data_IF_938160984685
#
_entry.id   IF_938160984685
#
_cell.length_a   1.000
_cell.length_b   1.000
_cell.length_c   1.000
_cell.angle_alpha   90.00
_cell.angle_beta   90.00
_cell.angle_gamma   90.00
#
_symmetry.space_group_name_H-M   'P 1'
#
loop_
_entity.id
_entity.type
_entity.pdbx_description
1 polymer ?
#
# COMPACT_ATOMS: atom_id res chain seq x y z
N UNK A 1 -1.70 -6.59 18.71
CA UNK A 1 -2.45 -5.45 19.06
C UNK A 1 -3.22 -4.73 18.53
N UNK A 2 -4.84 -4.45 18.77
CA UNK A 2 -5.51 -3.57 17.32
C UNK A 2 -5.67 -2.16 17.51
N UNK A 3 -5.28 -1.39 16.21
CA UNK A 3 -5.39 -0.40 16.06
C UNK A 3 -6.77 0.11 15.80
N UNK A 4 -7.38 1.74 16.74
CA UNK A 4 -7.98 2.07 15.96
C UNK A 4 -8.30 2.63 15.03
N UNK A 5 -9.47 3.16 13.95
CA UNK A 5 -9.68 4.15 12.78
C UNK A 5 -8.80 5.16 13.04
N UNK A 6 -9.12 6.00 14.68
CA UNK A 6 -8.63 7.05 14.36
C UNK A 6 -7.25 7.28 14.59
N UNK A 7 -6.39 6.27 15.13
CA UNK A 7 -5.07 5.57 15.21
C UNK A 7 -4.20 5.27 13.85
N UNK A 8 -5.30 4.62 12.89
CA UNK A 8 -5.08 4.42 11.69
C UNK A 8 -4.88 5.67 10.67
N UNK A 9 -6.21 6.81 11.04
CA UNK A 9 -5.90 8.18 10.67
C UNK A 9 -4.89 9.17 10.37
N UNK A 10 -3.98 8.91 12.09
CA UNK A 10 -2.84 9.42 12.37
C UNK A 10 -1.24 9.07 11.63
N UNK A 11 -1.77 7.76 11.24
CA UNK A 11 -0.64 6.88 10.36
C UNK A 11 -0.84 7.65 8.90
N UNK A 12 -2.19 7.43 8.48
CA UNK A 12 -2.56 7.24 7.22
C UNK A 12 -3.50 8.37 6.65
N UNK A 13 -3.38 9.65 7.12
CA UNK A 13 -3.93 10.68 6.92
C UNK A 13 -4.83 11.17 5.38
N UNK A 14 -4.37 10.30 4.56
CA UNK A 14 -5.15 10.45 2.83
C UNK A 14 -6.08 9.53 3.07
N UNK A 15 -5.58 8.16 3.97
CA UNK A 15 -6.99 7.53 3.46
C UNK A 15 -8.58 8.31 3.80
N UNK A 16 -8.94 8.76 4.59
CA UNK A 16 -9.80 9.70 4.81
C UNK A 16 -11.07 8.23 5.15
N UNK A 17 -12.24 8.23 4.36
CA UNK A 17 -13.00 7.29 4.97
C UNK A 17 -12.81 6.12 4.91
N UNK A 18 -12.13 5.47 4.37
CA UNK A 18 -11.53 4.31 4.13
C UNK A 18 -10.91 3.80 5.25
N UNK A 19 -10.26 4.58 5.94
CA UNK A 19 -9.59 4.24 7.20
C UNK A 19 -10.86 3.01 8.02
N UNK A 20 -12.02 3.63 8.00
CA UNK A 20 -12.93 2.50 8.71
C UNK A 20 -13.29 1.68 8.17
N UNK A 21 -13.11 1.62 6.52
CA UNK A 21 -13.83 0.33 5.96
C UNK A 21 -12.24 -0.76 6.13
N UNK A 22 -10.99 -0.44 6.43
CA UNK A 22 -9.48 -0.94 6.29
C UNK A 22 -9.29 -1.98 7.55
N UNK A 23 -9.67 -0.61 8.93
CA UNK A 23 -9.31 -0.94 10.13
C UNK A 23 -9.11 -2.16 10.41
N UNK A 24 -10.80 -2.63 10.36
CA UNK A 24 -10.86 -4.66 10.60
C UNK A 24 -10.27 -5.47 9.77
N UNK A 25 -9.68 -5.09 8.41
CA UNK A 25 -8.97 -6.03 8.20
C UNK A 25 -7.88 -6.78 8.59
N UNK A 26 -7.50 -5.11 8.65
CA UNK A 26 -5.67 -4.87 8.94
C UNK A 26 -5.56 -5.16 10.10
N UNK A 27 -6.50 -5.39 11.33
CA UNK A 27 -6.65 -6.25 12.66
C UNK A 27 -6.63 -7.32 12.49
N UNK A 28 -7.30 -7.82 11.86
CA UNK A 28 -7.57 -9.24 11.12
C UNK A 28 -6.02 -9.92 10.74
N UNK A 29 -5.96 -9.36 10.39
CA UNK A 29 -4.64 -9.74 9.60
C UNK A 29 -3.22 -9.78 10.29
N UNK A 30 -3.30 -8.50 10.64
CA UNK A 30 -2.03 -8.56 11.85
C UNK A 30 -2.22 -9.27 12.93
N UNK A 31 -3.53 -9.58 13.44
CA UNK A 31 -3.42 -11.12 14.40
C UNK A 31 -3.12 -12.23 13.69
N UNK A 32 -3.91 -13.11 12.88
CA UNK A 32 -3.55 -14.12 12.08
C UNK A 32 -2.18 -14.37 12.13
N UNK A 33 -1.54 -13.22 11.35
CA UNK A 33 -0.08 -13.67 11.02
C UNK A 33 0.79 -13.32 12.43
N UNK A 34 0.54 -12.92 13.63
CA UNK A 34 1.56 -12.70 14.95
C UNK A 34 2.10 -11.59 14.90
N UNK A 35 1.55 -10.41 13.91
CA UNK A 35 2.04 -8.83 13.57
C UNK A 35 1.56 -8.40 15.11
N UNK A 36 2.18 -8.63 16.08
CA UNK A 36 1.54 -8.32 17.47
C UNK A 36 2.38 -7.45 18.08
N UNK A 37 3.95 -6.94 18.05
CA UNK A 37 4.32 -6.24 18.69
C UNK A 37 4.56 -4.52 18.32
N UNK A 38 4.22 -3.57 18.81
CA UNK A 38 4.26 -2.09 18.27
C UNK A 38 5.40 -1.94 17.01
N UNK A 39 6.37 -2.10 16.85
CA UNK A 39 7.56 -2.10 16.23
C UNK A 39 6.97 -2.74 14.92
N UNK A 40 6.80 -4.11 15.07
CA UNK A 40 5.88 -5.12 13.37
C UNK A 40 4.59 -4.20 12.97
N UNK A 41 3.95 -3.50 13.65
CA UNK A 41 2.95 -3.15 13.23
C UNK A 41 2.97 -2.01 12.50
N UNK A 42 4.25 -0.92 12.91
CA UNK A 42 3.88 0.19 12.27
C UNK A 42 4.94 -0.27 11.08
N UNK A 43 5.60 -1.44 10.84
CA UNK A 43 6.69 -1.52 10.01
C UNK A 43 5.51 -2.17 8.44
N UNK A 44 4.69 -3.12 9.52
CA UNK A 44 3.51 -3.38 8.30
C UNK A 44 2.75 -2.40 8.00
N UNK A 45 2.04 -1.62 8.92
CA UNK A 45 0.76 -0.22 8.12
C UNK A 45 2.01 0.63 7.51
N UNK A 46 3.45 1.06 7.61
CA UNK A 46 4.18 1.85 6.74
C UNK A 46 4.29 1.18 4.88
N UNK A 47 4.45 0.44 5.67
CA UNK A 47 4.38 -0.51 3.87
C UNK A 47 3.00 -0.75 3.57
N UNK A 48 2.20 -1.01 3.89
CA UNK A 48 0.60 -0.87 3.24
C UNK A 48 0.60 0.18 2.87
N UNK A 49 0.85 1.36 3.81
CA UNK A 49 0.42 2.70 3.37
C UNK A 49 1.41 3.56 2.29
N UNK A 50 2.82 2.87 2.05
CA UNK A 50 3.60 3.49 1.05
C UNK A 50 3.05 2.90 -0.90
N UNK A 51 2.82 1.20 -0.40
CA UNK A 51 2.48 0.63 -1.79
C UNK A 51 1.03 0.92 -2.44
N UNK A 52 0.35 1.23 -1.72
CA UNK A 52 -1.15 1.47 -1.66
C UNK A 52 -2.11 3.09 -1.40
N UNK A 53 -1.01 3.91 -1.57
CA UNK A 53 -1.10 5.27 -1.24
C UNK A 53 -1.94 5.41 -0.46
N UNK A 54 -1.87 5.10 0.60
CA UNK A 54 -2.72 5.26 1.89
C UNK A 54 -3.68 4.56 1.62
N UNK A 55 -4.22 3.21 1.15
CA UNK A 55 -5.31 2.92 1.14
C UNK A 55 -5.91 3.21 0.04
N UNK A 56 -5.59 4.15 -0.99
CA UNK A 56 -6.46 4.82 -2.23
C UNK A 56 -6.48 4.24 -3.60
N UNK A 57 -5.51 3.07 -3.49
CA UNK A 57 -4.91 2.42 -4.59
C UNK A 57 -5.36 1.27 -4.43
N UNK A 58 -6.17 0.04 -4.82
CA UNK A 58 -6.46 -1.19 -4.55
C UNK A 58 -5.75 -2.00 -5.96
N UNK A 59 -5.49 -1.38 -6.87
CA UNK A 59 -5.71 -1.99 -8.20
C UNK A 59 -4.03 -1.18 -8.93
N UNK A 60 -3.35 -1.59 -9.59
CA UNK A 60 -2.21 -0.92 -10.23
C UNK A 60 -3.25 -0.38 -11.49
N UNK A 61 -2.18 0.66 -12.13
CA UNK A 61 -2.89 1.19 -13.65
C UNK A 61 -1.64 0.64 -14.17
N UNK A 62 -1.58 0.12 -14.77
CA UNK A 62 -0.92 -0.64 -16.25
C UNK A 62 -0.78 0.73 -17.49
N UNK A 63 -0.82 1.94 -17.16
CA UNK A 63 -1.04 3.11 -17.54
C UNK A 63 0.05 3.81 -18.34
N UNK A 64 0.98 3.18 -18.74
CA UNK A 64 2.38 2.88 -19.19
C UNK A 64 2.68 3.53 -21.21
N UNK A 65 2.90 5.13 -21.52
CA UNK A 65 3.78 4.73 -22.05
C UNK A 65 4.25 4.37 -22.95
N UNK A 66 4.88 4.13 -24.09
CA UNK A 66 6.01 3.39 -24.78
C UNK A 66 7.00 3.25 -24.38
N UNK A 67 7.09 4.38 -24.15
CA UNK A 67 8.63 5.14 -23.40
C UNK A 67 8.81 4.10 -22.07
N UNK A 68 7.32 4.50 -21.15
CA UNK A 68 7.40 4.10 -19.82
C UNK A 68 7.88 2.58 -19.58
N UNK A 69 7.08 1.45 -21.05
CA UNK A 69 7.39 0.08 -21.40
C UNK A 69 8.63 0.04 -20.97
N UNK A 70 9.46 0.30 -21.77
CA UNK A 70 10.92 0.52 -22.71
C UNK A 70 11.69 0.79 -20.44
N UNK A 71 11.37 1.93 -20.32
CA UNK A 71 12.29 1.88 -19.15
C UNK A 71 11.81 1.33 -17.33
N UNK A 72 10.53 0.95 -17.87
CA UNK A 72 10.34 -0.61 -16.73
C UNK A 72 10.73 -1.74 -17.20
N UNK A 73 10.47 -2.34 -18.21
CA UNK A 73 11.15 -3.73 -18.67
C UNK A 73 12.41 -3.04 -20.08
N UNK A 74 13.08 -2.92 -20.17
CA UNK A 74 14.14 -2.89 -20.61
C UNK A 74 14.85 -4.27 -21.78
N UNK A 75 14.95 -5.08 -20.84
CA UNK A 75 15.12 -6.61 -22.06
C UNK A 75 13.53 -7.24 -22.70
N UNK A 76 12.44 -6.35 -22.46
CA UNK A 76 10.61 -7.10 -23.11
C UNK A 76 10.60 -5.75 -24.47
N UNK A 77 10.71 -4.33 -24.10
CA UNK A 77 10.43 -3.52 -24.88
C UNK A 77 11.76 -2.26 -25.69
N UNK A 78 11.79 -2.17 -26.71
CA UNK A 78 12.66 -1.55 -27.52
C UNK A 78 12.60 -0.45 -26.94
N UNK A 79 13.87 0.57 -27.05
CA UNK A 79 13.71 2.05 -26.63
C UNK A 79 13.40 3.20 -27.58
N UNK A 80 13.46 4.29 -27.24
CA UNK A 80 12.63 5.17 -27.99
C UNK A 80 13.73 5.34 -29.66
N UNK A 81 14.55 5.19 -29.49
CA UNK A 81 15.94 4.79 -29.75
C UNK A 81 16.00 3.47 -31.29
N UNK A 82 14.77 2.53 -30.63
CA UNK A 82 14.56 1.56 -31.85
C UNK A 82 15.40 0.29 -30.87
#
# INVERSE_FOLDING_TARGET
MPITEQQLLQILPNAGPRAGVFVGALNRGMTRFGITSPVRAAAFLAQVGHESGQLTHLVENLNYSARGLASTWPSRYLGADG
#
